data_IF_840078267685
#
_entry.id   IF_840078267685
#
_cell.length_a   1.000
_cell.length_b   1.000
_cell.length_c   1.000
_cell.angle_alpha   90.00
_cell.angle_beta   90.00
_cell.angle_gamma   90.00
#
_symmetry.space_group_name_H-M   'P 1'
#
loop_
_entity.id
_entity.type
_entity.pdbx_description
1 polymer ?
#
# COMPACT_ATOMS: atom_id res chain seq x y z
N UNK A 1 26.68 -11.30 -43.74
CA UNK A 1 26.54 -10.43 -42.51
C UNK A 1 24.45 -10.13 -42.65
N UNK A 2 23.77 -11.04 -41.63
CA UNK A 2 22.80 -10.57 -41.55
C UNK A 2 22.17 -10.00 -40.93
N UNK A 3 20.64 -9.31 -41.33
CA UNK A 3 19.56 -8.71 -40.56
C UNK A 3 19.24 -9.47 -39.82
N UNK A 4 19.00 -9.05 -38.25
CA UNK A 4 18.50 -9.70 -37.21
C UNK A 4 16.76 -8.66 -37.45
N UNK A 5 15.68 -9.28 -37.80
CA UNK A 5 13.90 -9.16 -37.97
C UNK A 5 13.88 -9.41 -36.31
N UNK A 6 14.00 -8.30 -35.22
CA UNK A 6 13.27 -8.71 -34.54
C UNK A 6 11.07 -8.63 -34.43
N UNK A 7 10.72 -9.16 -34.88
CA UNK A 7 8.99 -9.34 -34.89
C UNK A 7 8.69 -9.87 -33.20
N UNK A 8 8.44 -8.85 -32.36
CA UNK A 8 8.15 -8.86 -31.10
C UNK A 8 6.75 -9.01 -31.53
N UNK A 9 6.08 -10.18 -31.51
CA UNK A 9 4.65 -10.45 -31.98
C UNK A 9 3.58 -10.05 -30.56
N UNK A 10 3.13 -8.79 -30.08
CA UNK A 10 2.10 -8.65 -29.77
C UNK A 10 0.98 -9.23 -29.83
N UNK A 11 0.98 -10.68 -29.33
CA UNK A 11 -0.29 -11.52 -30.09
C UNK A 11 -1.60 -10.72 -29.15
N UNK A 12 -2.91 -10.04 -29.73
CA UNK A 12 -3.53 -9.30 -28.90
C UNK A 12 -4.51 -10.50 -28.96
N UNK A 13 -4.68 -11.63 -27.53
CA UNK A 13 -6.17 -12.35 -27.65
C UNK A 13 -7.09 -11.56 -27.40
N UNK A 14 -7.82 -12.22 -28.32
CA UNK A 14 -9.58 -11.89 -28.06
C UNK A 14 -9.87 -12.29 -26.67
N UNK A 15 -9.95 -11.14 -26.45
CA UNK A 15 -10.84 -11.61 -24.83
C UNK A 15 -12.13 -12.01 -25.07
N UNK A 16 -12.32 -13.55 -24.64
CA UNK A 16 -13.48 -14.28 -24.48
C UNK A 16 -14.52 -13.90 -24.01
N UNK A 17 -15.95 -13.41 -24.44
CA UNK A 17 -16.51 -12.72 -23.69
C UNK A 17 -17.56 -14.08 -23.27
N UNK A 18 -18.47 -14.52 -22.15
CA UNK A 18 -19.28 -15.55 -21.79
C UNK A 18 -20.45 -14.73 -20.42
N UNK A 19 -21.59 -15.46 -20.67
CA UNK A 19 -22.24 -14.75 -19.55
C UNK A 19 -23.09 -16.44 -18.93
N UNK A 20 -23.19 -16.22 -18.13
CA UNK A 20 -23.52 -17.81 -17.60
C UNK A 20 -25.55 -17.88 -17.69
N UNK A 21 -25.81 -18.98 -18.06
CA UNK A 21 -27.52 -19.00 -18.66
C UNK A 21 -27.83 -19.61 -17.44
N UNK A 22 -27.00 -20.11 -16.51
CA UNK A 22 -27.71 -20.85 -14.70
C UNK A 22 -26.46 -20.60 -13.79
N UNK A 23 -26.64 -21.11 -12.59
CA UNK A 23 -25.99 -20.59 -11.83
C UNK A 23 -24.70 -21.47 -11.58
N UNK A 24 -23.59 -21.50 -11.21
CA UNK A 24 -22.03 -22.20 -11.32
C UNK A 24 -21.18 -22.05 -10.33
N UNK A 25 -21.05 -22.96 -10.25
CA UNK A 25 -19.35 -22.59 -8.97
C UNK A 25 -18.13 -22.64 -10.36
N UNK A 26 -17.44 -21.57 -10.40
CA UNK A 26 -16.21 -20.79 -10.85
C UNK A 26 -15.13 -20.88 -10.42
N UNK A 27 -13.86 -21.31 -9.86
CA UNK A 27 -12.87 -21.02 -9.13
C UNK A 27 -13.42 -20.70 -7.79
N UNK A 28 -14.04 -21.77 -7.24
CA UNK A 28 -14.64 -22.01 -6.08
C UNK A 28 -15.60 -20.91 -5.71
N UNK A 29 -16.16 -20.02 -6.68
CA UNK A 29 -17.12 -18.73 -6.17
C UNK A 29 -18.51 -19.19 -6.75
N UNK A 30 -19.27 -19.65 -6.06
CA UNK A 30 -20.78 -19.73 -6.68
C UNK A 30 -21.12 -18.53 -6.94
N UNK A 31 -21.00 -18.19 -8.56
CA UNK A 31 -21.95 -17.32 -9.21
C UNK A 31 -22.97 -17.43 -10.04
N UNK A 32 -24.00 -16.55 -9.77
CA UNK A 32 -25.19 -16.31 -9.98
C UNK A 32 -25.15 -16.53 -11.85
N UNK A 33 -26.91 -17.00 -12.41
CA UNK A 33 -27.08 -16.47 -14.02
C UNK A 33 -26.71 -15.13 -13.89
N UNK A 34 -26.53 -14.92 -15.10
CA UNK A 34 -26.42 -13.87 -15.45
C UNK A 34 -24.77 -13.08 -15.13
N UNK A 35 -24.06 -13.77 -14.77
CA UNK A 35 -22.72 -13.29 -14.00
C UNK A 35 -21.92 -13.15 -15.56
N UNK A 36 -21.04 -12.43 -15.92
CA UNK A 36 -20.16 -12.19 -17.15
C UNK A 36 -18.39 -12.46 -16.92
N UNK A 37 -18.75 -13.40 -17.82
CA UNK A 37 -16.78 -13.91 -17.60
C UNK A 37 -16.32 -13.04 -19.11
N UNK A 38 -14.86 -12.70 -18.46
CA UNK A 38 -14.16 -12.48 -19.71
C UNK A 38 -13.12 -14.16 -19.47
N UNK A 39 -12.74 -14.69 -20.69
CA UNK A 39 -11.64 -16.17 -20.11
C UNK A 39 -10.48 -15.61 -21.01
N UNK A 40 -9.54 -16.33 -20.75
CA UNK A 40 -8.14 -16.67 -21.61
C UNK A 40 -7.82 -18.10 -22.58
N UNK A 41 -9.10 -18.98 -21.89
CA UNK A 41 -9.11 -19.78 -22.90
C UNK A 41 -10.65 -20.31 -23.29
N UNK A 42 -10.61 -20.86 -24.55
CA UNK A 42 -12.35 -20.94 -25.47
C UNK A 42 -13.10 -22.21 -24.33
N UNK A 43 -14.19 -21.97 -24.07
CA UNK A 43 -15.15 -23.18 -23.57
C UNK A 43 -14.41 -23.44 -21.94
N UNK A 44 -13.35 -22.50 -21.68
CA UNK A 44 -12.95 -23.11 -19.85
C UNK A 44 -12.71 -22.12 -18.87
N UNK A 45 -14.62 -22.17 -18.37
CA UNK A 45 -15.06 -21.23 -17.44
C UNK A 45 -13.91 -20.48 -16.15
N UNK A 46 -13.31 -21.95 -15.71
CA UNK A 46 -11.94 -21.54 -15.26
C UNK A 46 -10.99 -20.81 -15.25
N UNK A 47 -10.46 -20.46 -16.91
CA UNK A 47 -9.89 -19.20 -16.77
C UNK A 47 -10.23 -18.36 -16.86
N UNK A 48 -11.24 -17.38 -16.85
CA UNK A 48 -11.64 -16.27 -16.15
C UNK A 48 -10.67 -15.50 -15.58
N UNK A 49 -10.63 -14.41 -16.69
CA UNK A 49 -9.28 -13.00 -15.81
C UNK A 49 -10.59 -11.87 -15.17
N UNK A 50 -11.39 -11.58 -15.52
CA UNK A 50 -12.58 -11.14 -15.15
C UNK A 50 -13.80 -12.09 -14.93
N UNK A 51 -14.40 -11.55 -13.95
CA UNK A 51 -16.18 -11.86 -13.48
C UNK A 51 -16.60 -10.56 -12.96
N UNK A 52 -18.23 -10.21 -13.62
CA UNK A 52 -19.32 -9.16 -13.10
C UNK A 52 -20.63 -10.10 -12.81
N UNK A 53 -20.67 -9.53 -11.03
CA UNK A 53 -22.15 -10.42 -10.79
C UNK A 53 -22.84 -9.52 -11.01
N UNK A 54 -24.29 -9.96 -11.54
CA UNK A 54 -25.47 -9.12 -11.29
C UNK A 54 -26.18 -8.74 -10.39
N UNK A 55 -25.89 -9.54 -9.38
CA UNK A 55 -26.23 -9.52 -7.79
C UNK A 55 -24.73 -9.64 -7.03
N UNK A 56 -24.64 -8.88 -5.87
CA UNK A 56 -23.33 -9.50 -4.85
C UNK A 56 -23.35 -10.59 -4.42
N UNK A 57 -21.96 -11.42 -4.42
CA UNK A 57 -21.47 -12.66 -4.20
C UNK A 57 -20.61 -12.81 -3.23
N UNK A 58 -20.87 -14.03 -2.38
CA UNK A 58 -20.01 -14.14 -1.60
C UNK A 58 -18.42 -14.29 -1.98
N UNK A 59 -17.17 -14.04 -2.20
CA UNK A 59 -16.33 -14.53 -2.75
C UNK A 59 -15.03 -14.37 -1.68
N UNK A 60 -14.71 -15.53 -0.95
CA UNK A 60 -13.34 -15.40 -0.09
C UNK A 60 -13.93 -14.62 1.25
N UNK A 61 -15.17 -14.70 1.63
CA UNK A 61 -14.96 -14.20 2.84
C UNK A 61 -15.63 -12.84 2.83
N UNK A 62 -16.07 -12.20 1.08
CA UNK A 62 -16.18 -11.09 1.04
C UNK A 62 -17.56 -10.85 0.28
N UNK A 63 -18.33 -9.83 0.09
CA UNK A 63 -18.91 -9.62 -0.60
C UNK A 63 -18.75 -8.59 -2.01
N UNK A 64 -18.61 -9.47 -3.14
CA UNK A 64 -18.18 -8.57 -4.24
C UNK A 64 -18.73 -8.27 -5.24
N UNK A 65 -18.57 -7.33 -6.00
CA UNK A 65 -19.66 -7.12 -7.45
C UNK A 65 -18.44 -7.48 -8.33
N UNK A 66 -17.82 -7.77 -8.29
CA UNK A 66 -16.32 -8.08 -9.29
C UNK A 66 -15.37 -8.93 -8.86
N UNK A 67 -15.05 -9.26 -9.69
CA UNK A 67 -13.46 -10.41 -9.70
C UNK A 67 -12.50 -10.19 -11.04
N UNK A 68 -11.29 -10.01 -10.46
CA UNK A 68 -9.94 -9.95 -11.53
C UNK A 68 -9.31 -10.61 -11.25
N UNK A 69 -8.87 -11.75 -12.01
CA UNK A 69 -7.72 -12.67 -11.76
C UNK A 69 -6.59 -12.76 -12.71
N UNK A 70 -5.41 -12.06 -11.64
CA UNK A 70 -4.28 -12.20 -12.85
C UNK A 70 -3.71 -13.89 -13.14
N UNK A 71 -3.61 -13.78 -14.15
CA UNK A 71 -2.82 -15.18 -14.46
C UNK A 71 -2.13 -15.29 -15.54
N UNK A 72 -0.86 -16.56 -14.90
CA UNK A 72 0.42 -16.55 -15.41
C UNK A 72 0.10 -18.08 -15.92
N UNK A 73 1.00 -17.68 -18.00
CA UNK A 73 1.68 -19.15 -17.99
C UNK A 73 2.17 -20.04 -17.23
N UNK A 74 1.88 -21.32 -16.58
CA UNK A 74 3.03 -22.26 -16.30
C UNK A 74 4.68 -22.34 -17.26
N UNK A 75 5.60 -22.81 -16.83
CA UNK A 75 7.08 -23.35 -17.30
C UNK A 75 6.82 -24.03 -17.99
N UNK A 76 5.95 -25.57 -18.16
CA UNK A 76 5.19 -26.29 -19.41
C UNK A 76 4.41 -25.39 -20.42
N UNK A 77 4.29 -24.37 -20.17
CA UNK A 77 3.04 -23.64 -21.00
C UNK A 77 2.05 -24.11 -21.58
N UNK A 78 1.21 -25.40 -20.87
CA UNK A 78 0.06 -26.18 -21.25
C UNK A 78 -1.31 -25.58 -20.28
N UNK A 79 -0.72 -24.87 -19.26
CA UNK A 79 -1.76 -24.27 -18.36
C UNK A 79 -1.78 -22.91 -17.67
N UNK A 80 -2.64 -21.94 -17.60
CA UNK A 80 -2.86 -21.11 -17.25
C UNK A 80 -2.98 -21.20 -15.31
N UNK A 81 -2.53 -20.31 -14.61
CA UNK A 81 -2.70 -20.35 -12.97
C UNK A 81 -2.80 -19.06 -12.64
N UNK A 82 -4.01 -18.88 -11.67
CA UNK A 82 -3.92 -17.55 -10.81
C UNK A 82 -2.20 -17.25 -9.89
N UNK A 83 -2.31 -15.55 -9.68
CA UNK A 83 -1.14 -15.43 -8.99
C UNK A 83 -1.66 -14.36 -8.11
N UNK A 84 -2.63 -13.39 -8.74
CA UNK A 84 -3.16 -12.32 -7.76
C UNK A 84 -4.72 -12.65 -8.19
N UNK A 85 -5.47 -11.50 -7.27
CA UNK A 85 -6.91 -11.23 -7.00
C UNK A 85 -6.78 -9.79 -6.88
N UNK A 86 -7.92 -9.12 -7.38
CA UNK A 86 -8.47 -8.26 -7.28
C UNK A 86 -10.11 -8.05 -7.24
N UNK A 87 -10.93 -7.91 -5.93
CA UNK A 87 -11.83 -8.00 -5.89
C UNK A 87 -13.10 -6.42 -5.48
N UNK A 88 -13.72 -6.20 -6.56
CA UNK A 88 -14.74 -5.23 -6.29
C UNK A 88 -15.66 -5.55 -5.34
N UNK A 89 -15.59 -4.71 -3.80
CA UNK A 89 -16.43 -4.89 -2.68
C UNK A 89 -17.92 -4.23 -3.23
N UNK A 90 -18.69 -4.79 -2.46
CA UNK A 90 -20.07 -4.60 -3.27
C UNK A 90 -20.66 -3.43 -2.03
N UNK A 91 -20.16 -2.98 -0.81
CA UNK A 91 -19.98 -1.84 -0.18
C UNK A 91 -18.99 -2.28 0.88
N UNK A 92 -18.90 -0.91 1.87
CA UNK A 92 -18.15 -1.30 2.82
C UNK A 92 -17.75 -2.17 3.96
N UNK A 93 -16.45 -2.99 3.71
CA UNK A 93 -17.03 -4.28 4.50
C UNK A 93 -15.24 -4.33 5.69
N UNK A 94 -15.05 -4.76 6.66
CA UNK A 94 -14.46 -5.46 7.40
C UNK A 94 -13.19 -6.24 7.33
N UNK A 95 -11.99 -5.77 7.35
CA UNK A 95 -10.50 -6.60 6.95
C UNK A 95 -9.90 -5.89 8.42
N UNK A 96 -9.26 -7.08 9.16
CA UNK A 96 -8.27 -7.04 9.80
C UNK A 96 -8.40 -5.64 10.87
N UNK A 97 -9.64 -5.65 11.10
CA UNK A 97 -10.46 -4.42 12.04
C UNK A 97 -10.01 -3.09 11.04
N UNK A 98 -9.93 -3.07 9.69
CA UNK A 98 -10.50 -1.90 9.12
C UNK A 98 -11.25 -1.29 8.10
N UNK A 99 -11.79 -0.75 7.99
CA UNK A 99 -12.80 -0.53 7.14
C UNK A 99 -12.14 -0.17 5.36
N UNK A 100 -12.74 -1.39 4.73
CA UNK A 100 -12.48 -1.08 3.31
C UNK A 100 -13.89 -0.72 3.01
N UNK A 101 -13.41 0.20 1.86
CA UNK A 101 -14.04 1.22 0.92
C UNK A 101 -15.25 0.21 -0.11
N UNK A 102 -16.37 0.26 -0.51
CA UNK A 102 -16.72 -0.61 -1.14
C UNK A 102 -16.41 0.15 -2.29
N UNK A 103 -16.92 -0.76 -3.47
CA UNK A 103 -16.43 -0.51 -5.27
C UNK A 103 -14.78 0.06 -5.11
N UNK A 104 -14.34 -0.32 -4.25
CA UNK A 104 -12.52 -0.24 -4.63
C UNK A 104 -12.13 -1.40 -4.59
N UNK A 105 -10.90 -2.13 -5.52
CA UNK A 105 -10.19 -3.27 -5.58
C UNK A 105 -9.97 -3.37 -3.88
N UNK A 106 -10.43 -4.86 -2.97
CA UNK A 106 -9.57 -5.21 -2.46
C UNK A 106 -8.54 -6.21 -3.19
N UNK A 107 -7.10 -6.77 -2.46
CA UNK A 107 -6.01 -7.47 -2.97
C UNK A 107 -5.95 -8.60 -2.61
N UNK A 108 -5.52 -9.73 -2.81
CA UNK A 108 -5.14 -10.68 -2.17
C UNK A 108 -4.45 -11.37 -3.53
N UNK A 109 -3.37 -12.40 -2.98
CA UNK A 109 -2.38 -13.39 -3.45
C UNK A 109 -3.06 -14.70 -3.59
N UNK A 110 -2.48 -15.36 -4.43
CA UNK A 110 -3.56 -16.97 -4.77
C UNK A 110 -2.24 -17.49 -4.83
N UNK A 111 -2.53 -18.91 -4.63
CA UNK A 111 -2.03 -20.62 -4.51
C UNK A 111 -2.52 -20.71 -6.14
N UNK A 112 -1.52 -21.70 -6.19
CA UNK A 112 -1.39 -22.37 -7.39
C UNK A 112 -2.64 -23.07 -8.14
N UNK A 113 -3.48 -23.51 -7.05
CA UNK A 113 -4.67 -24.08 -7.34
C UNK A 113 -6.45 -22.60 -7.55
N UNK A 114 -5.78 -21.39 -7.18
CA UNK A 114 -6.53 -20.11 -7.22
C UNK A 114 -7.50 -20.15 -5.71
N UNK A 115 -6.98 -20.75 -4.86
CA UNK A 115 -7.28 -20.38 -3.65
C UNK A 115 -6.49 -19.00 -2.89
N UNK A 116 -7.40 -18.24 -2.17
CA UNK A 116 -6.80 -16.98 -1.38
C UNK A 116 -5.65 -17.84 -0.43
N UNK A 117 -4.48 -17.16 -0.73
CA UNK A 117 -3.22 -17.70 0.28
C UNK A 117 -2.87 -16.38 1.88
N UNK A 118 -3.73 -15.62 0.86
CA UNK A 118 -3.30 -13.97 2.09
C UNK A 118 -3.94 -12.68 1.06
N UNK A 119 -4.60 -12.10 1.86
CA UNK A 119 -5.42 -10.55 1.47
C UNK A 119 -4.24 -9.43 1.70
N UNK A 120 -3.42 -8.75 0.32
CA UNK A 120 -2.35 -8.03 0.44
C UNK A 120 -3.01 -6.72 0.82
N UNK A 121 -3.88 -6.17 0.95
CA UNK A 121 -4.64 -4.94 0.62
C UNK A 121 -5.66 -4.30 0.60
N UNK A 122 -6.39 -2.81 0.42
CA UNK A 122 -7.79 -2.31 0.32
C UNK A 122 -7.63 -1.19 0.07
N UNK A 123 -8.61 0.08 -0.66
CA UNK A 123 -8.49 1.01 -0.19
C UNK A 123 -9.44 1.17 1.40
N UNK A 124 -8.89 2.23 1.70
CA UNK A 124 -9.80 2.58 3.31
C UNK A 124 -11.02 3.07 3.07
N UNK A 125 -12.16 3.41 3.48
CA UNK A 125 -13.13 3.55 3.58
C UNK A 125 -13.11 5.08 4.52
N UNK A 126 -13.88 5.91 4.79
CA UNK A 126 -14.12 6.94 5.72
C UNK A 126 -14.36 6.37 7.13
N UNK A 127 -14.22 6.90 8.26
CA UNK A 127 -14.24 6.26 9.81
C UNK A 127 -12.94 5.27 10.00
N UNK A 128 -12.34 4.87 9.68
CA UNK A 128 -10.57 4.66 10.57
C UNK A 128 -10.07 5.31 11.03
N UNK A 129 -9.42 5.47 12.48
CA UNK A 129 -8.69 5.78 13.22
C UNK A 129 -7.32 5.91 13.50
N UNK A 130 -6.26 6.57 13.35
CA UNK A 130 -5.07 6.19 13.66
C UNK A 130 -4.87 7.52 14.99
N UNK A 131 -4.85 6.88 16.07
CA UNK A 131 -4.22 7.67 17.32
C UNK A 131 -5.44 8.80 17.89
N UNK A 132 -6.82 7.75 17.75
CA UNK A 132 -7.40 8.74 17.96
C UNK A 132 -8.45 9.74 16.87
N UNK A 133 -7.04 10.26 15.58
CA UNK A 133 -7.44 10.96 14.64
C UNK A 133 -8.17 10.48 13.54
N UNK A 134 -8.30 10.78 12.93
CA UNK A 134 -9.58 10.65 11.48
C UNK A 134 -8.43 10.22 10.86
N UNK A 135 -8.41 8.92 9.65
CA UNK A 135 -7.33 8.64 8.67
C UNK A 135 -8.66 9.45 7.50
N UNK A 136 -7.06 9.69 6.38
CA UNK A 136 -8.13 10.11 5.05
C UNK A 136 -8.51 8.68 4.67
N UNK A 137 -10.10 9.28 4.31
CA UNK A 137 -10.85 8.13 3.30
C UNK A 137 -10.02 7.89 1.53
N UNK A 138 -9.74 6.76 1.10
CA UNK A 138 -9.10 6.73 0.02
C UNK A 138 -7.60 6.55 0.64
N UNK A 139 -7.12 6.29 1.59
CA UNK A 139 -5.65 5.55 2.23
C UNK A 139 -5.98 4.30 1.21
N UNK A 140 -4.35 3.76 1.23
CA UNK A 140 -4.28 2.45 0.62
C UNK A 140 -3.61 1.60 2.03
N UNK A 141 -4.62 0.84 1.93
CA UNK A 141 -3.67 -0.11 3.22
C UNK A 141 -3.36 -1.33 2.74
N UNK A 142 -2.05 -1.68 3.10
CA UNK A 142 -1.25 -2.59 2.84
C UNK A 142 -1.02 -3.29 4.05
N UNK A 143 -1.51 -5.06 3.97
CA UNK A 143 -0.52 -5.74 5.06
C UNK A 143 0.62 -6.23 5.09
N UNK A 144 0.96 -6.30 5.58
CA UNK A 144 2.88 -6.53 5.58
C UNK A 144 2.97 -7.83 6.58
N UNK A 145 4.29 -8.36 6.01
CA UNK A 145 4.86 -9.58 6.94
C UNK A 145 5.83 -8.95 7.94
N UNK A 146 5.96 -7.79 8.29
CA UNK A 146 6.94 -6.73 8.63
C UNK A 146 8.22 -6.48 8.12
N UNK A 147 8.87 -5.68 7.71
CA UNK A 147 9.64 -5.01 6.86
C UNK A 147 11.17 -6.09 7.52
N UNK A 148 11.56 -5.79 6.27
CA UNK A 148 13.06 -6.77 6.71
C UNK A 148 14.20 -5.98 5.97
N UNK A 149 15.31 -5.67 6.94
CA UNK A 149 15.95 -5.20 6.63
C UNK A 149 17.57 -6.16 6.47
N UNK A 150 18.62 -5.37 5.77
CA UNK A 150 19.46 -6.16 5.40
C UNK A 150 20.55 -6.69 6.41
N UNK A 151 20.06 -6.09 7.97
CA UNK A 151 20.93 -7.20 8.89
C UNK A 151 20.10 -8.82 9.07
N UNK A 152 18.80 -8.78 8.88
CA UNK A 152 18.12 -10.07 8.78
C UNK A 152 16.86 -9.18 9.99
N UNK A 153 17.02 -7.85 10.51
CA UNK A 153 16.24 -7.69 11.60
C UNK A 153 14.98 -7.83 11.06
N UNK A 154 13.81 -7.53 11.48
CA UNK A 154 12.18 -7.85 10.74
C UNK A 154 11.31 -6.96 11.68
N UNK A 155 11.05 -5.65 11.04
CA UNK A 155 10.49 -4.62 12.20
C UNK A 155 8.91 -5.38 12.63
N UNK A 156 8.28 -5.04 13.26
CA UNK A 156 6.54 -5.91 14.03
C UNK A 156 5.43 -5.40 12.97
N UNK A 157 5.94 -4.51 12.12
CA UNK A 157 4.98 -3.76 11.19
C UNK A 157 3.89 -5.07 10.65
N UNK A 158 2.40 -4.59 10.89
CA UNK A 158 1.13 -5.78 10.19
C UNK A 158 0.95 -4.78 9.27
N UNK A 159 0.71 -3.87 9.11
CA UNK A 159 -0.14 -2.71 8.29
C UNK A 159 1.07 -1.55 8.20
N UNK A 160 0.33 -1.00 6.56
CA UNK A 160 1.27 0.16 6.26
C UNK A 160 -0.30 0.59 5.31
N UNK A 161 0.17 1.91 5.82
CA UNK A 161 -1.18 2.83 5.37
C UNK A 161 -0.68 4.17 4.75
N UNK A 162 -0.76 3.85 3.61
CA UNK A 162 -0.21 5.12 2.27
C UNK A 162 -1.56 6.19 2.66
N UNK A 163 -0.94 7.30 2.91
CA UNK A 163 -2.02 8.52 3.03
C UNK A 163 -2.51 8.82 1.15
N UNK A 164 -3.21 9.34 0.31
CA UNK A 164 -3.74 9.81 -0.67
C UNK A 164 -2.44 10.90 -0.84
N UNK A 165 -2.33 11.51 -1.81
CA UNK A 165 -1.63 12.50 -2.13
C UNK A 165 -2.37 14.27 -2.05
N UNK A 166 -1.59 14.87 -0.44
CA UNK A 166 -1.99 16.43 -0.42
C UNK A 166 -3.22 15.92 1.06
N UNK A 167 -3.10 15.16 1.52
CA UNK A 167 -3.67 14.60 2.84
C UNK A 167 -2.86 14.72 3.52
N UNK A 168 -2.63 14.74 5.10
CA UNK A 168 -2.05 14.82 5.80
C UNK A 168 -2.88 14.35 7.24
N UNK A 169 -2.01 13.56 8.43
CA UNK A 169 -2.66 13.20 9.69
C UNK A 169 -1.94 13.45 10.74
N UNK A 170 -2.28 14.03 12.00
CA UNK A 170 -1.35 14.02 13.24
C UNK A 170 -0.31 12.77 13.49
N UNK A 171 0.23 12.45 13.57
CA UNK A 171 1.68 11.47 13.89
C UNK A 171 2.30 12.41 15.04
N UNK A 172 2.47 11.78 16.34
CA UNK A 172 3.57 11.50 17.11
C UNK A 172 3.70 13.68 17.67
N UNK A 173 2.27 14.04 17.21
CA UNK A 173 2.36 15.52 17.42
C UNK A 173 2.68 16.79 16.40
N UNK A 174 3.25 15.70 15.19
CA UNK A 174 3.42 16.45 13.54
C UNK A 174 2.18 16.20 12.68
N UNK A 175 1.77 17.17 11.97
CA UNK A 175 1.03 16.81 11.01
C UNK A 175 1.74 16.50 9.64
N UNK A 176 1.17 15.30 8.93
CA UNK A 176 2.25 14.44 8.17
C UNK A 176 1.65 13.96 6.63
N UNK A 177 1.88 14.45 6.09
CA UNK A 177 1.89 13.65 4.34
C UNK A 177 2.50 12.64 4.51
N UNK A 178 2.18 11.48 4.02
CA UNK A 178 3.01 9.80 3.73
C UNK A 178 2.52 8.79 4.28
N UNK A 179 3.08 7.69 4.73
CA UNK A 179 2.96 6.40 5.20
C UNK A 179 3.02 6.38 6.36
N UNK A 180 2.54 5.27 7.30
CA UNK A 180 2.44 5.02 8.60
C UNK A 180 2.19 4.19 8.78
N UNK A 181 3.00 3.09 9.57
CA UNK A 181 3.53 1.44 9.79
C UNK A 181 3.10 1.54 11.01
N UNK A 182 2.11 0.13 11.26
CA UNK A 182 1.31 -0.49 12.35
C UNK A 182 1.82 -1.50 13.24
N UNK A 183 1.48 -1.91 13.75
CA UNK A 183 1.96 -3.46 14.67
C UNK A 183 0.33 -3.98 13.86
N UNK A 184 -0.03 -5.38 15.00
CA UNK A 184 -1.42 -6.25 14.86
C UNK A 184 -2.52 -5.46 15.76
N UNK A 185 -1.96 -4.47 16.51
CA UNK A 185 -3.38 -3.77 17.20
C UNK A 185 -3.41 -2.58 16.49
N UNK A 186 -2.95 -2.15 15.38
CA UNK A 186 -2.79 -0.79 14.94
C UNK A 186 -2.38 0.47 15.71
N UNK A 187 -1.44 0.55 16.26
CA UNK A 187 -0.24 0.90 16.61
C UNK A 187 0.95 1.57 16.11
N UNK A 188 1.31 2.75 16.08
CA UNK A 188 2.27 3.13 15.41
C UNK A 188 3.34 2.50 15.80
N UNK A 189 4.55 1.97 14.68
CA UNK A 189 6.16 1.68 15.13
C UNK A 189 6.89 2.21 14.20
N UNK A 190 6.25 3.00 13.29
CA UNK A 190 6.98 3.70 12.25
C UNK A 190 5.57 4.87 11.59
N UNK A 191 6.71 6.42 11.36
CA UNK A 191 5.69 7.08 10.31
C UNK A 191 6.99 7.63 9.50
N UNK A 192 6.83 7.85 7.87
CA UNK A 192 7.67 8.13 7.09
C UNK A 192 7.40 9.25 6.10
N UNK A 193 7.40 10.42 5.95
CA UNK A 193 6.85 11.60 4.77
C UNK A 193 7.67 12.86 4.83
N UNK A 194 6.47 14.21 4.94
CA UNK A 194 6.89 15.15 4.89
C UNK A 194 5.70 16.06 6.00
N UNK A 195 6.29 17.36 6.47
CA UNK A 195 5.68 17.85 7.40
C UNK A 195 4.57 18.60 6.28
N UNK A 196 3.25 18.61 6.86
CA UNK A 196 1.94 19.68 6.43
C UNK A 196 2.23 21.10 6.57
N UNK A 197 2.73 21.43 7.80
CA UNK A 197 2.79 22.66 8.74
C UNK A 197 4.13 22.53 9.26
N UNK A 198 4.62 23.89 9.69
CA UNK A 198 5.86 23.80 10.28
C UNK A 198 5.45 22.69 11.95
N UNK A 199 6.76 22.36 12.47
CA UNK A 199 6.92 21.21 13.37
C UNK A 199 8.09 21.67 14.50
N UNK A 200 8.05 21.87 15.69
CA UNK A 200 9.35 22.09 16.66
C UNK A 200 8.94 21.18 17.50
N UNK A 201 10.42 20.63 17.45
CA UNK A 201 10.99 19.95 18.65
C UNK A 201 12.30 19.99 19.09
N UNK A 202 11.92 20.21 20.34
CA UNK A 202 13.33 20.60 21.81
C UNK A 202 13.60 22.21 21.20
N UNK A 203 15.02 22.33 20.98
CA UNK A 203 15.47 23.67 20.12
C UNK A 203 15.33 24.23 18.99
N UNK A 204 14.71 22.97 18.05
CA UNK A 204 14.24 23.12 16.78
C UNK A 204 13.35 23.64 16.00
N UNK A 205 13.10 24.37 15.01
CA UNK A 205 11.77 24.63 14.33
C UNK A 205 11.86 23.45 13.02
N UNK A 206 11.20 22.99 12.33
CA UNK A 206 11.04 22.42 11.38
C UNK A 206 9.84 23.13 10.51
N UNK A 207 10.54 23.43 9.21
CA UNK A 207 9.42 24.24 8.12
C UNK A 207 8.33 23.21 7.49
N UNK A 208 7.22 23.42 7.05
CA UNK A 208 6.49 22.94 6.29
C UNK A 208 7.55 22.37 5.24
N UNK A 209 7.21 20.82 4.54
CA UNK A 209 7.83 20.36 3.84
C UNK A 209 9.07 19.37 4.05
N UNK A 210 9.32 19.90 5.20
CA UNK A 210 11.00 19.01 5.59
C UNK A 210 10.27 17.11 5.46
N UNK A 211 10.90 16.59 5.91
CA UNK A 211 10.97 15.12 5.40
C UNK A 211 11.28 14.62 7.23
N UNK A 212 10.43 14.25 7.61
CA UNK A 212 10.34 13.33 9.07
C UNK A 212 10.09 11.76 8.41
N UNK A 213 10.80 11.38 9.48
CA UNK A 213 10.70 9.76 9.94
C UNK A 213 10.97 9.42 11.47
N UNK A 214 9.43 8.86 12.00
CA UNK A 214 9.66 8.60 13.28
C UNK A 214 9.74 7.23 13.44
N UNK A 215 9.80 7.02 14.76
CA UNK A 215 10.06 5.47 15.18
C UNK A 215 9.12 5.39 16.26
N UNK A 216 8.50 4.21 16.80
CA UNK A 216 8.01 3.73 18.20
C UNK A 216 8.30 2.74 18.87
N UNK A 217 8.76 2.93 19.99
CA UNK A 217 8.53 2.07 21.01
C UNK A 217 7.27 1.96 21.74
N UNK A 218 6.43 0.49 22.11
CA UNK A 218 5.47 0.39 22.82
C UNK A 218 3.88 1.22 22.46
N UNK A 219 3.85 2.36 21.76
CA UNK A 219 2.55 3.46 20.62
C UNK A 219 4.07 4.84 21.31
N UNK A 220 4.90 4.70 21.90
CA UNK A 220 5.58 6.01 22.07
C UNK A 220 6.56 6.20 21.19
N UNK A 221 6.50 7.95 20.47
CA UNK A 221 7.70 8.02 19.70
C UNK A 221 8.77 8.04 20.37
N UNK A 222 10.31 7.65 19.74
CA UNK A 222 11.02 7.59 20.30
C UNK A 222 12.46 8.05 19.81
N UNK A 223 11.93 8.07 18.48
CA UNK A 223 13.26 8.90 17.70
C UNK A 223 12.90 9.43 16.44
N UNK A 224 13.13 10.59 16.15
CA UNK A 224 12.81 11.24 15.37
C UNK A 224 14.04 11.98 14.14
N UNK A 225 13.81 11.54 13.02
CA UNK A 225 15.14 12.30 11.96
C UNK A 225 14.09 13.26 11.20
N UNK A 226 14.95 14.27 11.15
CA UNK A 226 14.50 15.39 10.13
C UNK A 226 15.90 15.76 8.77
N UNK A 227 15.08 16.29 7.50
CA UNK A 227 15.66 16.42 6.86
C UNK A 227 15.00 17.67 5.93
N UNK A 228 15.36 19.09 6.23
CA UNK A 228 14.79 20.18 5.09
C UNK A 228 15.17 20.07 4.03
N UNK A 229 14.51 20.47 3.37
CA UNK A 229 14.27 20.43 1.52
C UNK A 229 14.58 21.65 0.87
N UNK A 230 15.18 21.87 0.11
CA UNK A 230 15.56 23.29 -0.93
C UNK A 230 16.07 24.15 0.09
N UNK A 231 15.86 25.33 -0.04
CA UNK A 231 16.03 26.43 0.64
C UNK A 231 15.38 26.76 2.17
N UNK A 232 14.57 26.02 2.47
CA UNK A 232 13.68 26.17 3.42
C UNK A 232 14.74 25.49 4.87
N UNK A 233 15.58 25.91 5.27
CA UNK A 233 16.42 25.34 6.17
C UNK A 233 15.64 25.23 7.67
N UNK A 234 15.61 24.36 8.55
CA UNK A 234 15.51 24.45 9.95
C UNK A 234 16.03 25.27 10.66
N UNK A 235 15.59 25.63 11.93
CA UNK A 235 16.05 27.38 12.98
C UNK A 235 16.43 26.59 13.94
N UNK A 236 17.41 26.65 14.50
CA UNK A 236 17.90 26.41 16.41
C UNK A 236 17.58 27.99 16.60
N UNK A 237 16.98 27.74 18.20
CA UNK A 237 16.78 28.52 18.98
C UNK A 237 17.75 30.02 19.15
N UNK A 238 19.16 29.19 18.69
CA UNK A 238 20.46 30.15 18.87
C UNK A 238 20.31 31.24 17.48
N UNK A 239 19.55 30.66 15.96
CA UNK A 239 19.65 31.75 15.18
C UNK A 239 20.33 30.43 14.01
N UNK A 240 21.08 29.02 14.50
CA UNK A 240 22.06 28.70 13.32
C UNK A 240 20.99 28.02 12.13
N UNK A 241 21.38 27.99 11.19
CA UNK A 241 20.10 27.17 10.27
C UNK A 241 20.92 25.56 10.03
N UNK A 242 19.61 24.57 9.85
CA UNK A 242 20.17 23.35 9.58
C UNK A 242 19.74 23.41 8.01
N UNK A 243 20.25 22.94 6.95
CA UNK A 243 20.16 22.85 5.99
C UNK A 243 19.68 21.86 4.94
N UNK A 244 19.44 21.75 3.92
CA UNK A 244 19.12 20.33 3.27
C UNK A 244 19.72 18.77 3.11
N UNK A 245 21.71 19.43 3.60
CA UNK A 245 22.45 18.83 2.92
C UNK A 245 22.77 18.11 4.62
N UNK A 246 21.79 18.16 5.53
CA UNK A 246 22.06 17.63 6.81
C UNK A 246 20.25 17.67 7.15
N UNK A 247 20.77 16.34 7.92
CA UNK A 247 19.62 15.64 8.96
C UNK A 247 20.11 15.34 10.62
N UNK A 248 18.83 15.97 10.85
CA UNK A 248 18.87 15.71 12.44
C UNK A 248 18.41 14.73 13.35
N UNK A 249 18.46 13.95 14.41
CA UNK A 249 18.57 13.07 14.55
C UNK A 249 18.39 13.17 16.45
N UNK A 250 16.80 13.61 16.64
CA UNK A 250 16.26 13.73 17.78
C UNK A 250 15.65 12.63 18.78
N UNK A 251 15.93 12.63 20.54
CA UNK A 251 15.01 11.53 20.85
C UNK A 251 13.91 12.45 21.96
N UNK A 252 13.27 11.51 21.95
CA UNK A 252 11.54 11.94 22.57
C UNK A 252 11.46 13.28 23.45
N UNK A 253 12.43 13.89 23.84
CA UNK A 253 12.69 15.09 24.63
C UNK A 253 13.02 16.32 23.90
N UNK A 254 13.58 16.23 22.39
CA UNK A 254 14.19 17.00 21.42
C UNK A 254 15.48 17.09 21.54
N UNK A 255 16.34 16.58 22.13
CA UNK A 255 17.97 16.59 22.36
C UNK A 255 17.97 15.81 20.57
N UNK A 256 19.00 16.86 20.67
CA UNK A 256 19.95 16.41 19.05
C UNK A 256 20.75 15.21 19.43
N UNK A 257 20.51 14.00 19.05
CA UNK A 257 21.66 12.99 19.31
C UNK A 257 22.72 12.80 17.89
N UNK A 258 22.43 13.37 17.02
CA UNK A 258 23.42 13.39 15.71
C UNK A 258 22.80 14.19 14.98
N UNK A 259 23.99 15.06 14.00
CA UNK A 259 23.64 15.79 12.87
C UNK A 259 24.43 14.97 11.95
N UNK A 260 23.87 14.48 10.30
CA UNK A 260 25.14 13.83 9.68
C UNK A 260 24.18 14.14 8.27
N UNK A 261 24.96 13.36 7.17
CA UNK A 261 24.27 14.14 5.78
C UNK A 261 22.94 13.28 5.62
N UNK A 262 22.12 13.62 4.61
CA UNK A 262 20.84 12.58 4.65
C UNK A 262 20.73 11.35 3.95
N UNK A 263 22.03 10.96 3.45
CA UNK A 263 21.79 9.39 2.52
C UNK A 263 22.49 8.47 4.17
N UNK A 264 22.89 8.76 4.66
CA UNK A 264 23.54 8.57 6.30
C UNK A 264 22.25 8.52 7.22
N UNK A 265 21.33 9.37 7.58
CA UNK A 265 20.28 8.89 7.60
C UNK A 265 19.43 8.66 7.23
N UNK A 266 19.28 7.84 6.40
CA UNK A 266 18.39 6.99 4.82
C UNK A 266 17.06 8.18 4.21
N UNK A 267 17.89 8.93 4.43
CA UNK A 267 17.23 10.01 3.38
C UNK A 267 17.65 10.06 2.10
N UNK A 268 17.20 9.36 1.01
CA UNK A 268 17.63 8.48 -0.09
C UNK A 268 16.56 9.70 -0.93
N UNK A 269 17.27 10.40 -2.19
CA UNK A 269 17.14 11.06 -3.21
C UNK A 269 16.68 10.14 -4.38
N UNK A 270 15.28 9.88 -4.89
CA UNK A 270 14.70 9.77 -5.68
C UNK A 270 14.64 10.48 -6.89
N UNK A 271 15.87 10.47 -7.58
CA UNK A 271 16.42 11.04 -9.10
C UNK A 271 15.47 10.35 -9.71
N UNK A 272 14.25 10.88 -10.53
CA UNK A 272 13.22 10.28 -11.32
C UNK A 272 13.79 10.13 -12.65
N UNK A 273 13.87 8.76 -12.96
CA UNK A 273 14.11 8.17 -14.37
C UNK A 273 13.49 8.98 -15.48
N UNK A 274 14.85 9.60 -16.54
CA UNK A 274 13.65 10.27 -17.31
C UNK A 274 13.81 9.02 -18.87
#
# INVERSE_FOLDING_TARGET
MGLWALVSGVRQQAALQVTLEAPARVAGIDMPAGSKLVLKEKDRLESFERAAFPTPVSAYGFQASAVRRFLYLGEEGRHYYPQRLRMTLAGDQAWGGWHCAGDQPLTADLDRDGTPEWVSGCVLAAGNRLDGAPLPAASALRASQGTMYANGHRDPDRWLVDMPKGEAVPVAGAVLQGRVYLDAEHRPVRAEGTLDEAFALGTLSYPEGTRLRVRFKAGRPVSWWFNPVGDRAARRDDGTPVGADQAVHQDQEGRVLEITDPQNAGFFQTTPLR
#
